data_IF_560404949357
#
_entry.id   IF_560404949357
#
_cell.length_a   1.000
_cell.length_b   1.000
_cell.length_c   1.000
_cell.angle_alpha   90.00
_cell.angle_beta   90.00
_cell.angle_gamma   90.00
#
_symmetry.space_group_name_H-M   'P 1'
#
loop_
_entity.id
_entity.type
_entity.pdbx_description
1 polymer ?
#
# COMPACT_ATOMS: atom_id res chain seq x y z
N UNK A 1 15.44 15.73 1.20
CA UNK A 1 16.81 15.35 1.98
C UNK A 1 17.79 16.21 1.26
N UNK A 2 19.01 16.91 2.42
CA UNK A 2 20.12 17.77 2.19
C UNK A 2 21.04 16.56 1.04
N UNK A 3 21.55 17.23 0.32
CA UNK A 3 22.34 16.18 -0.29
C UNK A 3 21.79 15.56 -1.38
N UNK A 4 20.97 15.37 -2.23
CA UNK A 4 20.02 15.22 -2.84
C UNK A 4 20.44 13.44 -2.53
N UNK A 5 20.92 12.48 -3.98
CA UNK A 5 20.97 11.29 -3.96
C UNK A 5 22.40 10.94 -3.37
N UNK A 6 23.04 11.43 -2.78
CA UNK A 6 24.64 11.97 -2.24
C UNK A 6 24.40 11.78 -0.53
N UNK A 7 23.41 11.76 -0.47
CA UNK A 7 22.71 12.49 1.29
C UNK A 7 23.70 11.12 2.22
N UNK A 8 23.71 11.06 3.32
CA UNK A 8 23.77 10.05 4.30
C UNK A 8 22.75 9.54 4.61
N UNK A 9 22.13 8.65 5.02
CA UNK A 9 21.06 8.34 5.64
C UNK A 9 21.63 7.21 7.03
N UNK A 10 21.09 7.59 8.20
CA UNK A 10 21.72 7.27 9.63
C UNK A 10 21.53 6.17 10.20
N UNK A 11 22.12 5.35 10.27
CA UNK A 11 21.69 4.01 11.30
C UNK A 11 19.80 3.64 11.34
N UNK A 12 19.52 2.92 10.51
CA UNK A 12 17.95 2.76 11.13
C UNK A 12 17.35 3.90 10.60
N UNK A 13 17.67 5.50 9.48
CA UNK A 13 16.97 5.94 9.21
C UNK A 13 16.50 7.28 9.80
N UNK A 14 17.25 7.51 11.14
CA UNK A 14 16.70 8.38 11.92
C UNK A 14 16.53 9.68 11.82
N UNK A 15 17.47 10.24 10.56
CA UNK A 15 17.53 11.42 10.04
C UNK A 15 16.53 11.50 8.86
N UNK A 16 15.47 10.71 8.22
CA UNK A 16 14.46 10.59 7.68
C UNK A 16 13.18 10.46 7.51
N UNK A 17 12.26 11.16 6.97
CA UNK A 17 10.75 11.30 7.35
C UNK A 17 10.39 9.78 7.82
N UNK A 18 9.04 9.10 7.92
CA UNK A 18 8.69 7.93 7.92
C UNK A 18 8.11 7.52 6.39
N UNK A 19 7.50 8.89 5.49
CA UNK A 19 7.19 8.90 4.60
C UNK A 19 8.27 8.40 3.26
N UNK A 20 9.63 9.36 3.68
CA UNK A 20 10.68 9.29 2.96
C UNK A 20 11.26 7.91 3.35
N UNK A 21 11.56 7.19 4.60
CA UNK A 21 11.53 5.79 4.74
C UNK A 21 11.24 4.72 3.55
N UNK A 22 9.62 4.65 3.47
CA UNK A 22 8.80 4.27 3.11
C UNK A 22 8.92 3.99 1.27
N UNK A 23 8.86 5.41 0.96
CA UNK A 23 9.95 5.81 -0.91
C UNK A 23 10.99 4.95 -0.71
N UNK A 24 11.90 5.77 0.07
CA UNK A 24 13.15 4.65 -0.16
C UNK A 24 13.36 3.30 -0.17
N UNK A 25 12.53 2.37 0.75
CA UNK A 25 12.13 1.10 0.61
C UNK A 25 11.35 0.35 -0.88
N UNK A 26 10.73 1.32 -1.22
CA UNK A 26 9.85 0.76 -2.39
C UNK A 26 11.32 1.20 -3.68
N UNK A 27 11.90 2.19 -3.80
CA UNK A 27 12.98 2.32 -4.54
C UNK A 27 13.70 0.76 -4.48
N UNK A 28 14.11 0.86 -3.18
CA UNK A 28 15.40 -0.34 -2.95
C UNK A 28 14.51 -2.08 -3.68
N UNK A 29 13.34 -1.79 -3.38
CA UNK A 29 12.82 -3.08 -3.98
C UNK A 29 12.59 -3.22 -5.25
N UNK A 30 11.87 -2.18 -6.09
CA UNK A 30 12.30 -1.79 -7.49
C UNK A 30 13.56 -1.74 -8.28
N UNK A 31 14.41 -1.42 -8.05
CA UNK A 31 15.84 -1.80 -8.35
C UNK A 31 16.34 -3.51 -8.19
N UNK A 32 15.56 -4.04 -7.93
CA UNK A 32 16.36 -5.68 -8.02
C UNK A 32 15.56 -6.25 -8.70
N UNK A 33 14.37 -5.71 -9.31
CA UNK A 33 13.61 -5.74 -10.37
C UNK A 33 12.88 -7.79 -9.74
N UNK A 34 12.26 -8.27 -8.96
CA UNK A 34 12.14 -9.85 -8.52
C UNK A 34 10.69 -9.66 -9.17
N UNK A 35 10.61 -11.01 -9.43
CA UNK A 35 9.36 -11.26 -9.77
C UNK A 35 8.03 -11.78 -8.87
N UNK A 36 8.42 -11.51 -7.50
CA UNK A 36 7.16 -10.97 -6.62
C UNK A 36 7.87 -9.76 -5.83
N UNK A 37 7.16 -8.86 -5.61
CA UNK A 37 6.92 -8.03 -4.11
C UNK A 37 6.21 -7.88 -3.28
N UNK A 38 6.41 -7.63 -1.86
CA UNK A 38 5.51 -8.11 -1.26
C UNK A 38 5.81 -6.32 -0.43
N UNK A 39 4.61 -6.02 -0.50
CA UNK A 39 4.55 -4.26 0.64
C UNK A 39 3.76 -4.63 2.16
N UNK A 40 4.57 -4.99 2.91
CA UNK A 40 3.88 -4.66 4.14
C UNK A 40 3.47 -3.47 4.98
N UNK A 41 2.46 -2.82 4.79
CA UNK A 41 2.21 -1.72 5.49
C UNK A 41 3.12 -0.42 5.05
N UNK A 42 3.47 -0.74 3.52
CA UNK A 42 4.63 0.70 2.72
C UNK A 42 4.45 1.54 2.56
N UNK A 43 3.02 2.15 2.17
CA UNK A 43 1.86 3.35 2.03
C UNK A 43 1.60 3.82 3.44
N UNK A 44 1.44 3.44 4.75
CA UNK A 44 0.99 3.89 5.29
C UNK A 44 1.24 5.65 6.17
N UNK A 45 2.41 6.08 5.85
CA UNK A 45 2.89 6.79 6.45
C UNK A 45 3.10 8.11 5.40
N UNK A 46 2.22 7.78 4.06
CA UNK A 46 1.78 8.53 3.16
C UNK A 46 0.77 9.21 2.91
N UNK A 47 0.68 10.31 2.40
CA UNK A 47 -0.82 11.04 2.61
C UNK A 47 -1.37 10.49 1.14
N UNK A 48 -2.82 10.27 1.13
CA UNK A 48 -3.31 9.91 0.09
C UNK A 48 -3.14 10.41 -1.56
N UNK A 49 -3.25 11.43 -1.59
CA UNK A 49 -2.35 11.58 -3.05
C UNK A 49 -1.23 11.54 -3.74
N UNK A 50 -0.17 11.43 -3.04
CA UNK A 50 1.26 10.60 -2.47
C UNK A 50 1.03 9.15 -2.87
N UNK A 51 0.42 8.60 -1.78
CA UNK A 51 0.07 6.88 -2.26
C UNK A 51 -0.49 6.90 -3.63
N UNK A 52 -1.60 7.42 -4.31
CA UNK A 52 -2.51 7.33 -5.37
C UNK A 52 -1.36 7.39 -6.67
N UNK A 53 -0.84 8.28 -6.11
CA UNK A 53 0.57 8.75 -7.51
C UNK A 53 1.76 7.72 -7.49
N UNK A 54 2.12 7.28 -6.33
CA UNK A 54 3.37 6.33 -6.46
C UNK A 54 2.92 4.69 -6.93
N UNK A 55 1.27 4.38 -6.36
CA UNK A 55 0.89 3.28 -6.55
C UNK A 55 0.70 3.17 -8.53
N UNK A 56 0.32 4.26 -8.92
CA UNK A 56 -0.11 4.64 -10.08
C UNK A 56 1.89 4.13 -10.95
N UNK A 57 2.12 4.80 -10.25
CA UNK A 57 3.72 4.47 -11.05
C UNK A 57 4.33 3.55 -10.98
N UNK A 58 4.38 2.67 -9.78
CA UNK A 58 4.50 1.26 -9.58
C UNK A 58 3.78 0.20 -10.35
N UNK A 59 2.53 0.37 -10.71
CA UNK A 59 1.51 -0.53 -10.98
C UNK A 59 2.38 -0.59 -12.54
N UNK A 60 2.66 0.58 -13.25
CA UNK A 60 3.10 0.48 -14.39
C UNK A 60 4.71 0.28 -14.66
N UNK A 61 5.41 0.09 -14.06
CA UNK A 61 6.95 -0.36 -14.01
C UNK A 61 6.68 -1.76 -13.63
N UNK A 62 5.72 -2.48 -12.75
CA UNK A 62 5.95 -3.79 -12.37
C UNK A 62 4.91 -4.46 -12.88
N UNK A 63 4.30 -4.34 -14.07
CA UNK A 63 3.12 -5.28 -14.87
C UNK A 63 3.67 -6.72 -14.67
N UNK A 64 4.71 -7.04 -15.20
CA UNK A 64 5.00 -8.40 -14.85
C UNK A 64 5.50 -8.60 -14.06
N UNK A 65 5.16 -8.51 -12.57
CA UNK A 65 5.67 -8.86 -11.73
C UNK A 65 4.14 -9.63 -10.45
N UNK A 66 4.37 -10.28 -9.44
CA UNK A 66 2.75 -10.35 -8.74
C UNK A 66 3.72 -9.87 -7.65
N UNK A 67 2.33 -8.94 -6.84
CA UNK A 67 2.30 -7.58 -5.73
C UNK A 67 1.17 -8.47 -4.52
N UNK A 68 2.11 -8.80 -3.54
CA UNK A 68 1.46 -9.00 -2.85
C UNK A 68 1.40 -7.40 -1.22
N UNK A 69 0.19 -7.25 -0.99
CA UNK A 69 0.30 -5.53 -0.43
C UNK A 69 -0.37 -6.01 0.74
N UNK A 70 -0.32 -5.78 1.87
CA UNK A 70 -0.67 -5.68 3.24
C UNK A 70 -0.99 -4.13 3.63
N UNK A 71 -2.25 -3.75 3.79
CA UNK A 71 -2.60 -2.66 3.98
C UNK A 71 -3.76 -2.53 4.59
N UNK A 72 -4.01 -1.51 5.29
CA UNK A 72 -5.38 -0.94 6.39
C UNK A 72 -6.43 -0.01 5.99
N UNK A 73 -6.02 0.30 4.38
CA UNK A 73 -6.59 1.74 3.76
C UNK A 73 -7.18 0.64 2.75
N UNK A 74 -8.79 0.78 2.13
CA UNK A 74 -9.49 0.73 1.16
C UNK A 74 -8.87 1.11 -0.03
N UNK A 75 -8.65 2.67 -0.23
CA UNK A 75 -7.96 2.93 -1.34
C UNK A 75 -6.59 2.41 -1.86
N UNK A 76 -6.11 2.06 -0.75
CA UNK A 76 -4.71 0.89 -1.19
C UNK A 76 -4.80 0.04 -1.95
N UNK A 77 -5.79 -0.67 -1.86
CA UNK A 77 -6.31 -2.40 -2.40
C UNK A 77 -7.28 -2.51 -3.35
N UNK A 78 -7.66 -1.22 -3.19
CA UNK A 78 -9.57 -1.41 -3.83
C UNK A 78 -9.11 -1.86 -5.31
N UNK A 79 -8.07 -1.64 -5.99
CA UNK A 79 -8.11 -2.36 -7.59
C UNK A 79 -6.94 -3.51 -7.40
N UNK A 80 -6.78 -3.97 -6.68
CA UNK A 80 -6.26 -4.97 -6.72
C UNK A 80 -6.88 -6.52 -7.17
N UNK A 81 -6.37 -7.20 -8.14
CA UNK A 81 -7.15 -8.92 -8.68
C UNK A 81 -7.82 -9.51 -8.14
N UNK A 82 -6.86 -9.53 -6.85
CA UNK A 82 -7.79 -10.39 -5.59
C UNK A 82 -7.36 -9.90 -4.32
N UNK A 83 -8.60 -9.42 -3.33
CA UNK A 83 -8.23 -9.29 -1.77
C UNK A 83 -8.63 -10.02 -1.31
N UNK A 84 -7.93 -10.24 0.05
CA UNK A 84 -8.03 -11.37 1.14
C UNK A 84 -8.16 -10.91 2.02
N UNK A 85 -9.79 -10.68 2.98
CA UNK A 85 -10.03 -9.85 4.49
C UNK A 85 -9.65 -11.11 5.39
N UNK A 86 -9.23 -10.29 6.68
CA UNK A 86 -8.77 -11.48 7.45
C UNK A 86 -9.30 -10.35 8.86
N UNK A 87 -9.32 -12.01 9.26
CA UNK A 87 -10.20 -11.38 10.97
C UNK A 87 -9.87 -12.33 12.05
N UNK A 88 -8.81 -12.00 13.12
CA UNK A 88 -8.35 -13.07 13.66
C UNK A 88 -7.87 -14.18 13.56
N UNK A 89 -6.82 -13.90 12.25
CA UNK A 89 -5.82 -15.22 11.90
C UNK A 89 -7.18 -16.11 11.02
N UNK A 90 -8.25 -15.59 10.60
CA UNK A 90 -8.64 -16.71 9.39
C UNK A 90 -9.21 -15.65 8.29
N UNK A 91 -9.43 -16.20 7.22
CA UNK A 91 -9.81 -15.61 6.02
C UNK A 91 -11.21 -15.58 5.77
N UNK A 92 -11.80 -14.75 5.87
CA UNK A 92 -13.26 -14.19 6.36
C UNK A 92 -14.01 -13.57 4.73
N UNK A 93 -13.04 -13.28 3.63
CA UNK A 93 -13.59 -12.56 2.86
C UNK A 93 -12.40 -12.86 1.34
N UNK A 94 -12.90 -13.19 0.35
CA UNK A 94 -11.46 -13.41 -1.04
C UNK A 94 -12.72 -12.79 -1.96
N UNK A 95 -11.69 -11.91 -2.93
CA UNK A 95 -12.50 -11.63 -3.80
C UNK A 95 -11.87 -10.29 -4.39
N UNK A 96 -13.09 -9.52 -5.54
CA UNK A 96 -12.55 -7.76 -5.91
C UNK A 96 -13.56 -7.20 -5.21
N UNK A 97 -12.69 -5.79 -4.85
CA UNK A 97 -13.87 -4.88 -4.31
C UNK A 97 -14.80 -4.79 -4.23
N UNK A 98 -15.36 -4.67 -5.29
CA UNK A 98 -17.22 -4.71 -5.72
C UNK A 98 -17.61 -5.64 -5.35
N UNK A 99 -17.06 -7.31 -5.17
CA UNK A 99 -17.98 -8.32 -4.63
C UNK A 99 -17.94 -8.68 -3.22
N UNK A 100 -16.51 -8.11 -2.72
CA UNK A 100 -16.21 -7.87 -1.26
C UNK A 100 -17.58 -6.56 -0.27
N UNK A 101 -17.78 -5.96 -1.29
CA UNK A 101 -18.72 -4.95 -0.47
C UNK A 101 -20.22 -5.75 -1.09
N UNK A 102 -20.46 -6.36 -1.65
CA UNK A 102 -21.59 -7.08 -1.69
C UNK A 102 -21.99 -8.51 -0.53
N UNK A 103 -20.51 -9.46 -0.32
CA UNK A 103 -20.84 -10.17 0.21
C UNK A 103 -19.67 -10.68 1.68
N UNK A 104 -18.74 -9.85 1.70
CA UNK A 104 -18.05 -9.71 3.17
C UNK A 104 -18.70 -8.29 3.78
N UNK A 105 -19.17 -8.49 5.20
CA UNK A 105 -19.68 -7.87 6.13
C UNK A 105 -18.59 -6.97 6.70
N UNK A 106 -17.40 -7.91 6.95
CA UNK A 106 -16.18 -7.55 7.64
C UNK A 106 -15.75 -6.11 6.82
N UNK A 107 -15.47 -6.26 5.57
CA UNK A 107 -14.95 -5.58 4.19
C UNK A 107 -15.70 -4.07 4.33
N UNK A 108 -16.98 -4.70 4.13
CA UNK A 108 -18.29 -3.32 4.06
C UNK A 108 -18.01 -2.48 5.43
N UNK A 109 -17.73 -3.14 7.04
CA UNK A 109 -17.70 -1.99 8.06
C UNK A 109 -16.19 -1.38 7.59
N UNK A 110 -15.18 -1.84 7.41
CA UNK A 110 -13.97 -1.25 7.08
C UNK A 110 -14.27 0.04 6.13
N UNK A 111 -15.01 -0.43 4.80
CA UNK A 111 -14.87 0.32 3.62
C UNK A 111 -15.71 1.56 4.13
N UNK A 112 -16.96 1.29 4.79
CA UNK A 112 -17.91 2.22 5.08
C UNK A 112 -17.09 3.24 6.60
N UNK A 113 -16.42 2.65 7.08
CA UNK A 113 -16.03 3.47 8.37
C UNK A 113 -14.94 4.52 7.65
N UNK A 114 -14.05 3.99 6.46
CA UNK A 114 -13.08 4.87 5.61
C UNK A 114 -13.54 5.84 4.82
N UNK A 115 -14.40 5.36 3.90
CA UNK A 115 -15.25 6.32 2.32
C UNK A 115 -15.98 7.56 3.74
N UNK A 116 -16.36 7.73 4.92
CA UNK A 116 -17.00 8.12 5.59
C UNK A 116 -15.90 9.70 5.95
N UNK A 117 -14.97 9.10 6.58
CA UNK A 117 -13.52 9.78 6.58
C UNK A 117 -13.03 10.85 5.02
N UNK A 118 -13.29 9.99 4.29
CA UNK A 118 -12.62 10.73 3.01
C UNK A 118 -13.38 11.76 2.32
N UNK A 119 -14.40 11.56 2.86
CA UNK A 119 -15.67 12.41 2.76
C UNK A 119 -15.76 14.06 3.43
N UNK A 120 -15.17 13.55 4.07
CA UNK A 120 -14.84 14.42 5.29
C UNK A 120 -13.65 15.33 5.38
N UNK A 121 -12.32 14.53 4.38
CA UNK A 121 -11.33 15.69 4.23
C UNK A 121 -10.82 16.04 2.84
#
# INVERSE_FOLDING_TARGET
MPGTFNAEIARGGTNVSGGQKQRLSIARAICKQPEIYIFDDTFSALDYKTDKTLRKELAAKTKEATKIIVAQRIGTIMDADKIIVLEDGCIVGLGKHRELLKTCKVYQEIAYSQLSKEEMA
#
